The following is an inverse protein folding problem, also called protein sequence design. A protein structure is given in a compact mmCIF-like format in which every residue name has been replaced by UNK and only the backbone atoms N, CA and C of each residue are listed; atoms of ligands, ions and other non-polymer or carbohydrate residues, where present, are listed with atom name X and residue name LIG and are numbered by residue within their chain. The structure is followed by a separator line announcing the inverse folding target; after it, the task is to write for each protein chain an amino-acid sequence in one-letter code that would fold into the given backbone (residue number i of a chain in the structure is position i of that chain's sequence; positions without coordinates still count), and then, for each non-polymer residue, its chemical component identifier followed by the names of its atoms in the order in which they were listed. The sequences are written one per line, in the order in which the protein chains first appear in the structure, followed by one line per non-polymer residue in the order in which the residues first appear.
data_IF_129272808294
#
_entry.id   IF_129272808294
#
_cell.length_a   1.000
_cell.length_b   1.000
_cell.length_c   1.000
_cell.angle_alpha   90.00
_cell.angle_beta   90.00
_cell.angle_gamma   90.00
#
_symmetry.space_group_name_H-M   'P 1'
#
loop_
_entity.id
_entity.type
_entity.pdbx_description
1 polymer ?
#
# COMPACT_ATOMS: atom_id res chain seq x y z
N UNK A 1 3.77 -9.43 21.53
CA UNK A 1 4.10 -7.45 21.80
C UNK A 1 2.76 -6.40 21.85
N UNK A 2 3.04 -6.05 23.03
CA UNK A 2 2.02 -4.59 23.14
C UNK A 2 1.64 -3.63 21.81
N UNK A 3 0.81 -2.96 21.50
CA UNK A 3 0.16 -2.01 20.65
C UNK A 3 1.42 -1.32 20.85
N UNK A 4 1.90 -0.18 21.93
CA UNK A 4 2.74 0.50 21.94
C UNK A 4 4.09 0.35 21.48
N UNK A 5 4.62 -0.69 21.96
CA UNK A 5 5.85 -1.65 21.14
C UNK A 5 5.70 -2.09 19.91
N UNK A 6 4.45 -2.33 19.30
CA UNK A 6 4.33 -2.80 18.08
C UNK A 6 4.42 -1.64 16.84
N UNK A 7 4.07 -0.75 17.29
CA UNK A 7 4.00 0.59 16.61
C UNK A 7 5.48 1.27 16.60
N UNK A 8 6.05 1.36 18.00
CA UNK A 8 7.38 1.73 17.97
C UNK A 8 8.47 0.88 17.08
N UNK A 9 8.34 -0.12 17.05
CA UNK A 9 9.36 -1.29 16.13
C UNK A 9 8.92 -1.22 14.99
N UNK A 10 7.51 -0.93 14.04
CA UNK A 10 7.40 -1.09 12.86
C UNK A 10 8.52 0.22 12.02
N UNK A 11 8.61 -0.76 10.96
CA UNK A 11 9.55 0.06 9.84
C UNK A 11 9.47 -0.99 8.47
N UNK A 12 9.69 0.12 7.79
CA UNK A 12 9.65 -0.30 6.04
C UNK A 12 11.08 -0.82 5.88
N UNK A 13 10.51 -2.73 5.86
CA UNK A 13 11.62 -3.74 5.37
C UNK A 13 11.77 -3.89 4.25
N UNK A 14 12.33 -3.54 3.56
CA UNK A 14 12.59 -3.50 1.81
C UNK A 14 13.31 -5.28 1.58
N UNK A 15 13.92 -5.50 2.37
CA UNK A 15 14.68 -7.40 2.15
C UNK A 15 14.63 -8.11 3.23
N UNK A 16 13.82 -9.27 2.45
CA UNK A 16 13.55 -10.30 3.21
C UNK A 16 13.66 -11.56 3.17
N UNK A 17 14.24 -12.41 3.98
CA UNK A 17 14.87 -13.76 4.08
C UNK A 17 13.24 -14.68 2.72
N UNK A 18 13.72 -15.21 1.78
CA UNK A 18 13.44 -16.15 1.15
C UNK A 18 12.38 -17.29 1.54
N UNK A 19 12.02 -17.23 2.54
CA UNK A 19 10.84 -17.94 3.67
C UNK A 19 9.59 -17.82 3.75
N UNK A 20 9.00 -18.64 2.90
CA UNK A 20 7.58 -18.89 2.78
C UNK A 20 6.69 -18.42 4.12
N UNK A 21 5.37 -17.55 4.08
CA UNK A 21 4.42 -17.16 5.33
C UNK A 21 3.67 -18.32 5.04
N UNK A 22 3.27 -18.87 6.64
CA UNK A 22 2.24 -19.61 6.73
C UNK A 22 0.69 -18.89 6.31
N UNK A 23 -0.05 -19.61 5.53
CA UNK A 23 -1.17 -18.76 4.91
C UNK A 23 -2.00 -18.39 6.40
N UNK A 24 -1.92 -18.86 7.59
CA UNK A 24 -3.29 -18.48 8.01
C UNK A 24 -2.38 -17.22 9.03
N UNK A 25 -1.19 -16.83 8.88
CA UNK A 25 -0.30 -15.66 9.18
C UNK A 25 -0.88 -14.57 8.29
N UNK A 26 -1.06 -14.98 6.98
CA UNK A 26 -1.33 -13.69 6.27
C UNK A 26 -3.14 -13.94 6.08
N UNK A 27 -3.99 -15.42 6.16
CA UNK A 27 -4.93 -14.83 6.54
C UNK A 27 -5.99 -13.98 7.79
N UNK A 28 -4.64 -14.05 8.84
CA UNK A 28 -4.94 -12.93 10.33
C UNK A 28 -4.31 -11.63 9.95
N UNK A 29 -3.44 -11.11 9.21
CA UNK A 29 -3.37 -9.74 8.85
C UNK A 29 -4.24 -9.14 8.22
N UNK A 30 -4.85 -9.83 7.50
CA UNK A 30 -6.06 -9.30 6.48
C UNK A 30 -7.62 -9.54 7.17
N UNK A 31 -7.19 -10.07 8.06
CA UNK A 31 -8.97 -10.21 8.95
C UNK A 31 -8.42 -8.85 10.29
N UNK A 32 -7.47 -8.91 10.85
CA UNK A 32 -7.27 -7.48 11.22
C UNK A 32 -7.35 -6.32 10.41
N UNK A 33 -6.78 -6.36 9.23
CA UNK A 33 -6.78 -5.24 8.22
C UNK A 33 -8.59 -4.86 8.06
N UNK A 34 -9.40 -5.84 7.66
CA UNK A 34 -10.67 -5.74 8.35
C UNK A 34 -11.78 -5.38 9.05
N UNK A 35 -11.32 -4.95 10.44
CA UNK A 35 -11.60 -4.35 11.54
C UNK A 35 -10.85 -2.82 11.19
N UNK A 36 -10.66 -2.21 10.70
CA UNK A 36 -10.04 -0.86 10.55
C UNK A 36 -11.18 -0.04 10.00
N UNK A 37 -11.34 1.11 10.80
CA UNK A 37 -12.64 2.01 10.30
C UNK A 37 -13.00 2.45 8.95
N UNK A 38 -13.78 2.63 8.74
CA UNK A 38 -14.09 3.01 7.14
C UNK A 38 -15.14 4.12 7.14
N UNK A 39 -15.25 4.75 6.08
CA UNK A 39 -16.19 5.45 5.97
C UNK A 39 -17.49 5.14 5.33
N UNK A 40 -18.18 5.31 5.95
CA UNK A 40 -20.03 4.70 6.38
C UNK A 40 -20.04 3.26 6.82
N UNK A 41 -18.68 2.57 7.52
CA UNK A 41 -18.78 1.22 7.52
C UNK A 41 -18.67 0.69 5.68
N UNK A 42 -18.00 1.36 5.44
CA UNK A 42 -18.43 0.73 3.76
C UNK A 42 -17.38 -0.51 3.44
N UNK A 43 -16.14 -0.64 3.95
CA UNK A 43 -15.56 -1.99 4.25
C UNK A 43 -14.91 -1.97 2.47
N UNK A 44 -14.53 -0.92 1.90
CA UNK A 44 -14.46 -1.20 0.53
C UNK A 44 -13.35 -1.24 -0.03
N UNK A 45 -12.60 -2.29 0.87
CA UNK A 45 -11.55 -2.59 0.07
C UNK A 45 -11.54 -4.09 0.00
N UNK A 46 -10.65 -5.11 -0.46
CA UNK A 46 -10.11 -6.15 -1.17
C UNK A 46 -8.63 -6.95 -0.88
N UNK A 47 -8.81 -7.74 -0.68
CA UNK A 47 -7.07 -7.64 -0.42
C UNK A 47 -6.77 -9.22 -1.06
N UNK A 48 -6.06 -9.52 -2.21
CA UNK A 48 -5.22 -10.39 -2.44
C UNK A 48 -3.38 -10.60 -2.48
N UNK A 49 -3.74 -11.90 -1.92
CA UNK A 49 -2.23 -12.04 -1.48
C UNK A 49 -1.63 -13.28 -2.45
N UNK A 50 -0.52 -12.64 -2.92
CA UNK A 50 0.25 -13.39 -4.11
C UNK A 50 1.51 -13.91 -3.25
N UNK A 51 1.66 -14.87 -3.61
CA UNK A 51 2.83 -16.23 -2.59
C UNK A 51 3.36 -16.31 -4.09
N UNK A 52 2.96 -16.83 -5.51
CA UNK A 52 3.51 -17.12 -6.15
C UNK A 52 4.75 -16.01 -6.67
N UNK A 53 6.32 -16.35 -6.60
CA UNK A 53 7.15 -15.66 -7.12
C UNK A 53 7.37 -15.48 -8.70
N UNK A 54 6.96 -16.23 -9.61
CA UNK A 54 6.34 -15.86 -10.86
C UNK A 54 6.05 -14.61 -11.39
N UNK A 55 4.49 -14.67 -10.58
CA UNK A 55 3.74 -13.72 -10.74
C UNK A 55 4.51 -12.40 -10.16
N UNK A 56 4.77 -12.33 -9.01
CA UNK A 56 5.55 -11.28 -8.44
C UNK A 56 7.13 -10.55 -9.32
N UNK A 57 7.91 -11.89 -10.22
CA UNK A 57 9.09 -11.46 -10.38
C UNK A 57 8.17 -10.46 -11.90
N UNK A 58 6.92 -11.18 -12.40
CA UNK A 58 6.48 -10.31 -13.70
C UNK A 58 5.49 -8.71 -13.40
N UNK A 59 5.35 -9.22 -12.10
CA UNK A 59 5.07 -7.72 -11.77
C UNK A 59 6.26 -6.58 -11.84
N UNK A 60 7.04 -7.25 -11.39
CA UNK A 60 8.19 -6.20 -11.15
C UNK A 60 9.27 -5.67 -12.63
N UNK A 61 8.83 -6.95 -13.47
CA UNK A 61 8.95 -6.21 -15.00
C UNK A 61 8.61 -5.47 -15.66
N UNK A 62 7.15 -5.49 -15.18
CA UNK A 62 5.93 -4.60 -15.87
C UNK A 62 6.08 -3.19 -15.43
N UNK A 63 6.63 -3.09 -13.92
CA UNK A 63 6.58 -1.83 -13.66
C UNK A 63 8.15 -1.09 -13.79
N UNK A 64 9.13 -1.78 -13.89
CA UNK A 64 10.15 -1.20 -14.28
C UNK A 64 10.57 -1.48 -15.99
N UNK A 65 9.72 -1.95 -16.66
CA UNK A 65 9.07 -1.37 -18.10
C UNK A 65 8.72 -0.14 -18.34
N UNK A 66 7.49 -0.10 -17.68
CA UNK A 66 6.43 0.73 -17.87
C UNK A 66 7.26 2.70 -16.76
N UNK A 67 8.19 2.27 -15.85
CA UNK A 67 9.12 3.48 -15.65
C UNK A 67 10.05 3.37 -16.94
N UNK A 68 10.94 2.62 -17.24
CA UNK A 68 11.25 3.12 -18.16
C UNK A 68 11.67 3.46 -19.82
N UNK A 69 10.00 3.42 -19.91
CA UNK A 69 9.44 4.17 -20.95
C UNK A 69 8.62 5.50 -20.56
N UNK A 70 8.29 5.78 -19.54
CA UNK A 70 8.21 7.32 -19.17
C UNK A 70 9.30 7.96 -19.05
N UNK A 71 10.48 7.95 -18.89
CA UNK A 71 11.68 8.34 -18.49
C UNK A 71 12.46 8.35 -19.51
N UNK A 72 12.45 7.84 -20.81
CA UNK A 72 13.13 7.43 -21.92
C UNK A 72 13.36 8.93 -22.54
N UNK A 73 12.33 10.18 -22.09
CA UNK A 73 12.58 11.58 -22.44
C UNK A 73 13.96 12.61 -21.84
N UNK A 74 14.54 11.92 -21.44
CA UNK A 74 15.50 12.87 -20.69
C UNK A 74 16.42 11.89 -21.20
N UNK A 75 17.48 11.83 -21.84
CA UNK A 75 19.37 11.26 -22.31
C UNK A 75 20.14 12.15 -21.14
N UNK A 76 20.29 12.00 -20.19
CA UNK A 76 21.10 12.58 -19.61
C UNK A 76 21.25 12.08 -18.05
N UNK A 77 22.98 11.77 -17.68
CA UNK A 77 23.04 11.47 -16.57
C UNK A 77 22.61 11.38 -15.14
N UNK A 78 21.65 12.26 -15.00
CA UNK A 78 20.45 12.88 -13.77
C UNK A 78 19.84 12.19 -14.08
N UNK A 79 18.85 12.10 -15.55
CA UNK A 79 17.64 11.41 -15.74
C UNK A 79 17.79 9.72 -15.43
N UNK A 80 19.50 9.03 -16.10
CA UNK A 80 19.26 7.41 -15.39
C UNK A 80 19.86 7.49 -14.24
N UNK A 81 20.21 8.35 -13.35
CA UNK A 81 20.52 8.30 -11.92
C UNK A 81 18.98 8.31 -11.14
N UNK A 82 17.82 9.29 -11.67
CA UNK A 82 16.51 9.23 -10.95
C UNK A 82 15.73 8.12 -11.62
N UNK A 83 16.13 7.60 -12.75
CA UNK A 83 15.10 5.92 -13.38
C UNK A 83 16.04 4.74 -12.32
N UNK A 84 17.36 4.51 -12.38
CA UNK A 84 17.24 3.58 -11.32
C UNK A 84 17.18 3.96 -9.93
N UNK A 85 17.06 4.96 -9.48
CA UNK A 85 16.31 5.22 -7.60
C UNK A 85 15.07 4.97 -7.99
N UNK A 86 14.33 5.71 -8.74
CA UNK A 86 12.32 5.48 -8.89
C UNK A 86 12.25 4.19 -9.06
N UNK A 87 12.93 3.69 -10.17
CA UNK A 87 13.19 1.80 -10.15
C UNK A 87 13.30 0.71 -9.08
N UNK A 88 14.46 1.46 -8.43
CA UNK A 88 14.47 0.38 -7.45
C UNK A 88 13.66 0.54 -6.43
N UNK A 89 12.71 1.72 -5.70
CA UNK A 89 11.61 1.80 -4.88
C UNK A 89 10.60 1.14 -4.98
N UNK A 90 10.60 1.59 -6.60
CA UNK A 90 8.82 1.03 -7.18
C UNK A 90 8.90 -0.85 -6.90
N UNK A 91 10.02 -1.38 -7.07
CA UNK A 91 10.00 -2.98 -6.94
C UNK A 91 11.18 -3.45 -5.98
N UNK A 92 10.60 -3.02 -5.12
CA UNK A 92 11.57 -3.63 -3.74
C UNK A 92 10.73 -4.53 -3.24
N UNK A 93 9.28 -5.25 -3.53
CA UNK A 93 8.45 -6.12 -2.94
C UNK A 93 9.20 -7.55 -3.99
N UNK A 94 10.27 -6.74 -4.95
CA UNK A 94 10.51 -8.19 -6.20
C UNK A 94 11.32 -9.64 -5.25
N UNK A 95 12.17 -9.38 -4.08
CA UNK A 95 12.31 -10.42 -3.25
C UNK A 95 11.44 -10.92 -1.99
N UNK A 96 10.15 -10.40 -2.07
CA UNK A 96 8.99 -10.42 -0.73
C UNK A 96 8.84 -11.96 -0.92
N UNK A 97 8.47 -13.04 0.08
CA UNK A 97 7.86 -14.22 -0.25
C UNK A 97 5.99 -13.93 -0.29
N UNK A 98 5.77 -12.68 0.22
CA UNK A 98 4.80 -12.59 -0.60
C UNK A 98 4.37 -10.74 -0.45
N UNK A 99 3.22 -10.95 -1.51
CA UNK A 99 2.76 -9.14 -1.69
C UNK A 99 1.33 -9.38 -1.76
N UNK A 100 0.58 -8.40 -0.72
CA UNK A 100 -0.77 -8.25 -0.36
C UNK A 100 -1.19 -7.08 -1.45
N UNK A 101 -2.04 -7.32 -2.71
CA UNK A 101 -2.54 -6.53 -3.15
C UNK A 101 -3.92 -6.02 -2.79
N UNK A 102 -3.71 -4.65 -2.07
CA UNK A 102 -4.84 -3.80 -2.00
C UNK A 102 -5.70 -3.29 -2.64
N UNK A 103 -6.68 -3.70 -2.39
CA UNK A 103 -7.98 -2.91 -3.82
C UNK A 103 -9.16 -2.29 -3.01
N UNK A 104 -9.67 -1.23 -3.86
CA UNK A 104 -10.62 -0.42 -3.40
C UNK A 104 -11.61 -0.44 -4.53
N UNK A 105 -12.80 0.00 -3.78
CA UNK A 105 -14.24 0.17 -4.96
C UNK A 105 -14.70 0.89 -4.33
N UNK A 106 -15.37 1.68 -5.26
CA UNK A 106 -16.11 3.27 -5.02
C UNK A 106 -17.31 3.08 -3.31
N UNK A 107 -17.64 3.89 -2.87
CA UNK A 107 -18.49 4.10 -1.68
C UNK A 107 -19.39 4.93 -1.99
N UNK A 108 -21.01 4.40 -1.21
CA UNK A 108 -21.86 5.10 -1.67
C UNK A 108 -21.70 6.18 -0.22
N UNK A 109 -22.10 7.11 -0.44
CA UNK A 109 -22.20 8.65 0.99
C UNK A 109 -23.67 8.89 1.11
N UNK A 110 -24.38 8.94 1.58
CA UNK A 110 -25.96 9.67 1.58
C UNK A 110 -25.68 11.18 1.33
N UNK A 111 -24.37 11.94 1.68
CA UNK A 111 -24.36 13.20 1.21
C UNK A 111 -24.25 13.20 -0.51
N UNK A 112 -23.80 12.09 -1.36
CA UNK A 112 -23.60 12.06 -2.38
C UNK A 112 -25.47 12.18 -2.98
N UNK A 113 -26.35 11.43 -2.26
CA UNK A 113 -27.93 11.48 -3.00
C UNK A 113 -27.89 13.61 -2.85
N UNK A 114 -27.21 13.92 -1.81
CA UNK A 114 -28.10 15.42 -1.90
C UNK A 114 -27.37 16.38 -2.86
N UNK A 115 -25.66 15.99 -2.93
CA UNK A 115 -25.07 16.81 -3.87
C UNK A 115 -25.20 15.74 -5.33
N UNK A 116 -25.46 15.25 -5.61
CA UNK A 116 -26.13 14.95 -7.23
C UNK A 116 -27.10 15.62 -8.00
N UNK A 117 -27.88 16.70 -6.95
CA UNK A 117 -28.81 17.75 -7.15
C UNK A 117 -28.16 18.71 -7.78
N UNK A 118 -26.57 18.76 -7.51
CA UNK A 118 -25.41 20.28 -7.95
C UNK A 118 -24.76 19.46 -9.17
N UNK A 119 -24.94 18.60 -9.45
CA UNK A 119 -24.47 18.20 -10.89
C UNK A 119 -22.67 17.75 -10.80
N UNK A 120 -22.55 17.77 -9.40
CA UNK A 120 -21.07 16.96 -9.07
C UNK A 120 -20.83 15.60 -9.36
N UNK A 121 -19.68 15.06 -9.80
CA UNK A 121 -19.16 13.34 -9.95
C UNK A 121 -19.26 13.02 -8.22
N UNK A 122 -18.93 11.86 -7.88
CA UNK A 122 -18.82 10.95 -7.50
C UNK A 122 -17.28 11.56 -6.96
N UNK A 123 -16.50 11.24 -8.18
CA UNK A 123 -14.67 11.78 -7.84
C UNK A 123 -14.61 13.33 -6.83
N UNK A 124 -15.52 14.99 -7.55
CA UNK A 124 -15.72 16.11 -7.19
C UNK A 124 -16.07 15.68 -5.82
N UNK A 125 -17.21 15.14 -5.56
CA UNK A 125 -17.54 15.26 -4.04
C UNK A 125 -16.52 14.38 -3.01
N UNK A 126 -15.77 13.34 -3.47
CA UNK A 126 -14.54 12.78 -2.81
C UNK A 126 -13.67 13.71 -2.49
N UNK A 127 -12.81 14.22 -3.20
CA UNK A 127 -11.91 16.10 -3.90
C UNK A 127 -12.02 16.75 -2.48
N UNK A 128 -13.80 17.27 -2.67
CA UNK A 128 -13.86 17.87 -1.45
C UNK A 128 -13.41 17.17 -0.42
N UNK A 129 -14.18 16.00 -0.02
CA UNK A 129 -13.86 15.34 1.29
C UNK A 129 -12.52 14.75 2.02
N UNK A 130 -11.94 15.50 0.78
CA UNK A 130 -10.66 14.85 1.19
C UNK A 130 -10.26 13.24 0.94
N UNK A 131 -10.41 12.80 -0.02
CA UNK A 131 -10.50 11.32 -0.26
C UNK A 131 -10.70 10.29 1.00
N UNK A 132 -12.11 10.28 1.83
CA UNK A 132 -12.18 9.74 3.39
C UNK A 132 -12.15 7.76 2.67
N UNK A 133 -11.77 7.68 0.97
CA UNK A 133 -11.78 6.24 0.53
C UNK A 133 -10.60 5.52 0.92
N UNK A 134 -9.39 6.71 0.12
CA UNK A 134 -7.95 6.59 0.43
C UNK A 134 -7.59 6.35 2.04
N UNK A 135 -8.30 7.41 2.82
CA UNK A 135 -8.02 7.33 4.34
C UNK A 135 -8.37 6.17 5.21
N UNK A 136 -9.58 5.21 4.07
CA UNK A 136 -10.26 4.07 5.02
C UNK A 136 -9.00 3.40 4.43
N UNK A 137 -8.69 3.03 3.64
CA UNK A 137 -7.73 2.34 2.88
C UNK A 137 -6.02 2.41 3.61
N UNK A 138 -5.98 3.23 3.75
CA UNK A 138 -4.66 3.81 5.18
C UNK A 138 -4.82 2.94 5.68
N UNK A 139 -5.82 3.47 6.90
CA UNK A 139 -5.96 2.59 8.15
C UNK A 139 -6.24 1.42 8.54
N UNK A 140 -7.21 0.25 6.92
CA UNK A 140 -7.12 -0.82 6.77
C UNK A 140 -5.60 -1.39 6.24
N UNK A 141 -4.70 -0.61 5.51
CA UNK A 141 -2.75 -1.30 5.65
C UNK A 141 -2.11 -0.61 6.85
N UNK A 142 -2.34 0.04 7.62
CA UNK A 142 -1.91 0.25 8.82
C UNK A 142 -1.91 -0.97 9.81
N UNK A 143 -3.27 -1.66 9.72
CA UNK A 143 -3.69 -2.39 10.53
C UNK A 143 -2.54 -4.17 9.79
N UNK A 144 -2.54 -4.06 9.02
CA UNK A 144 -2.12 -5.01 8.42
C UNK A 144 -0.71 -4.85 8.71
N UNK A 145 0.10 -3.65 8.85
CA UNK A 145 1.38 -3.39 9.08
C UNK A 145 1.52 -3.76 10.41
N UNK A 146 0.70 -3.27 11.48
CA UNK A 146 0.92 -3.59 12.47
C UNK A 146 1.04 -5.08 13.10
N UNK A 147 0.07 -5.49 12.51
CA UNK A 147 -0.41 -7.41 12.28
C UNK A 147 1.09 -7.99 12.40
N UNK A 148 2.12 -7.62 10.56
CA UNK A 148 3.14 -8.74 10.62
C UNK A 148 3.81 -7.76 11.77
N UNK A 149 3.93 -6.68 11.87
CA UNK A 149 5.65 -6.60 12.94
C UNK A 149 4.65 -7.47 14.53
N UNK A 150 3.40 -7.26 14.87
CA UNK A 150 3.73 -7.73 16.18
C UNK A 150 3.67 -9.18 16.01
N UNK A 151 3.56 -10.46 14.68
CA UNK A 151 3.83 -11.47 14.65
C UNK A 151 5.45 -11.62 13.85
N UNK A 152 6.16 -10.86 13.95
CA UNK A 152 7.79 -10.76 13.68
C UNK A 152 7.98 -10.64 12.15
N UNK A 153 6.85 -10.19 11.65
CA UNK A 153 7.19 -10.20 10.11
C UNK A 153 7.59 -8.63 10.06
N UNK A 154 8.52 -8.31 9.04
CA UNK A 154 8.63 -6.69 8.23
C UNK A 154 7.46 -6.64 6.85
N UNK A 155 7.70 -5.62 6.93
CA UNK A 155 6.49 -5.10 6.11
C UNK A 155 6.61 -3.59 4.84
N UNK A 156 6.87 -3.45 4.15
CA UNK A 156 6.73 -2.02 3.46
C UNK A 156 5.30 -1.99 2.43
N UNK A 157 4.71 -0.85 2.79
CA UNK A 157 3.46 -0.25 1.92
C UNK A 157 4.46 1.00 1.00
N UNK A 158 3.76 0.15 -0.18
CA UNK A 158 4.39 0.44 -1.44
C UNK A 158 3.08 1.33 -2.24
N UNK A 159 3.24 2.30 -3.14
CA UNK A 159 2.70 2.89 -3.94
C UNK A 159 3.23 3.22 -5.56
N UNK A 160 4.47 3.33 -5.21
CA UNK A 160 5.34 3.90 -6.56
C UNK A 160 5.17 2.70 -7.63
N UNK A 161 4.81 1.62 -7.08
CA UNK A 161 4.32 0.22 -8.75
C UNK A 161 3.03 0.64 -9.09
N UNK A 162 1.86 1.73 -8.67
CA UNK A 162 0.76 1.96 -8.90
C UNK A 162 1.37 3.20 -10.51
N UNK A 163 2.40 3.54 -10.56
CA UNK A 163 2.71 4.05 -12.09
C UNK A 163 2.39 2.79 -12.90
N UNK A 164 2.44 1.92 -12.99
CA UNK A 164 1.81 0.47 -13.98
C UNK A 164 0.42 -0.03 -13.79
N UNK A 165 -0.36 0.60 -12.59
CA UNK A 165 -2.03 0.35 -12.10
C UNK A 165 -2.77 -0.80 -13.37
N UNK A 166 -2.77 0.05 -14.64
CA UNK A 166 -3.59 -0.57 -15.26
C UNK A 166 -3.28 -1.97 -16.19
N UNK A 167 -1.37 -2.09 -16.29
CA UNK A 167 -1.10 -3.37 -16.64
C UNK A 167 -0.86 -4.41 -15.20
N UNK A 168 -0.64 -3.68 -14.15
CA UNK A 168 -0.66 -4.75 -13.12
C UNK A 168 -2.02 -5.36 -12.35
N UNK A 169 -3.38 -4.78 -12.80
CA UNK A 169 -4.77 -5.31 -12.22
C UNK A 169 -5.09 -6.47 -13.08
N UNK A 170 -4.82 -6.76 -14.39
CA UNK A 170 -5.04 -8.13 -14.72
C UNK A 170 -4.69 -8.50 -14.31
N UNK A 171 -3.11 -8.63 -13.86
CA UNK A 171 -1.85 -9.91 -13.53
C UNK A 171 -2.80 -10.34 -12.02
N UNK A 172 -3.19 -9.25 -11.19
CA UNK A 172 -3.78 -9.68 -9.79
C UNK A 172 -5.30 -10.13 -10.10
N UNK A 173 -5.96 -10.05 -10.86
CA UNK A 173 -7.41 -10.17 -11.11
C UNK A 173 -8.06 -9.51 -10.50
N UNK A 174 -7.90 -8.20 -10.28
CA UNK A 174 -8.64 -6.83 -10.20
C UNK A 174 -9.66 -7.01 -11.23
N UNK A 175 -11.04 -6.64 -11.01
CA UNK A 175 -12.04 -6.38 -11.73
C UNK A 175 -12.86 -5.49 -10.94
N UNK A 176 -13.22 -4.66 -11.69
CA UNK A 176 -14.57 -3.76 -12.17
C UNK A 176 -15.65 -4.38 -10.67
N UNK A 177 -16.22 -3.40 -9.38
CA UNK A 177 -15.64 -2.12 -9.98
C UNK A 177 -14.33 -1.84 -8.65
N UNK A 178 -13.62 -2.66 -8.44
CA UNK A 178 -12.28 -2.40 -7.87
C UNK A 178 -11.33 -2.28 -8.29
N UNK A 179 -10.06 -1.24 -7.81
CA UNK A 179 -9.10 -0.83 -8.66
C UNK A 179 -7.69 -0.56 -7.77
N UNK A 180 -7.15 -1.17 -8.14
CA UNK A 180 -5.31 -1.22 -7.25
C UNK A 180 -5.06 0.15 -6.17
N UNK A 181 -5.24 -0.13 -5.23
CA UNK A 181 -5.24 1.40 -4.31
C UNK A 181 -3.69 1.18 -3.55
N UNK A 182 -3.18 0.09 -3.24
CA UNK A 182 -1.84 0.08 -2.68
C UNK A 182 -1.30 -1.65 -3.05
N UNK A 183 0.18 -1.99 -2.60
CA UNK A 183 0.40 -3.20 -2.37
C UNK A 183 1.62 -3.13 -1.00
N UNK A 184 1.11 -4.07 -0.72
CA UNK A 184 2.33 -4.25 0.73
C UNK A 184 3.07 -5.33 0.21
N UNK A 185 4.46 -5.35 0.69
CA UNK A 185 5.56 -6.39 0.95
C UNK A 185 5.03 -7.09 2.35
N UNK A 186 5.42 -8.14 2.57
CA UNK A 186 5.21 -8.93 3.55
C UNK A 186 6.29 -9.94 3.57
N UNK A 187 7.20 -10.38 4.41
CA UNK A 187 8.59 -11.38 4.56
C UNK A 187 9.01 -11.24 6.34
N UNK A 188 10.09 -12.34 6.52
CA UNK A 188 10.68 -12.08 7.70
C UNK A 188 11.94 -11.19 6.83
N UNK A 189 12.57 -10.35 8.04
CA UNK A 189 13.07 -9.09 7.71
C UNK A 189 14.47 -10.03 7.40
N UNK A 190 15.23 -9.23 6.59
CA UNK A 190 16.72 -10.30 6.35
C UNK A 190 17.42 -9.80 7.62
N UNK A 191 17.73 -8.55 7.87
CA UNK A 191 18.39 -7.58 9.14
C UNK A 191 17.15 -6.84 9.48
N UNK A 192 17.72 -6.62 11.11
CA UNK A 192 17.23 -5.62 11.97
C UNK A 192 17.66 -4.36 11.32
N UNK A 193 16.38 -3.45 11.33
CA UNK A 193 16.38 -1.94 10.74
C UNK A 193 16.15 -1.23 12.20
N UNK A 194 17.27 0.05 12.22
CA UNK A 194 17.89 0.61 13.21
C UNK A 194 16.64 1.49 13.09
N UNK A 195 15.87 2.61 14.48
CA UNK A 195 14.88 3.34 14.08
C UNK A 195 15.27 4.67 13.76
N UNK A 196 14.44 5.03 13.02
CA UNK A 196 14.75 6.43 12.57
C UNK A 196 14.32 7.32 13.33
N UNK A 197 14.89 8.36 13.13
CA UNK A 197 14.42 9.61 13.83
C UNK A 197 13.47 9.91 13.30
N UNK A 198 12.02 10.98 14.30
CA UNK A 198 10.96 11.67 14.22
C UNK A 198 11.21 12.89 14.24
N UNK A 199 10.49 13.85 13.73
CA UNK A 199 9.81 14.88 14.54
C UNK A 199 9.77 14.90 15.59
N UNK A 200 10.01 15.90 16.73
CA UNK A 200 9.81 16.11 18.01
C UNK A 200 8.34 16.63 17.85
N UNK A 201 7.52 16.15 19.38
CA UNK A 201 6.02 16.73 19.68
C UNK A 201 5.57 17.66 19.13
N UNK A 202 6.30 18.74 19.82
CA UNK A 202 6.26 20.44 19.76
C UNK A 202 6.40 20.72 18.16
N UNK A 203 6.76 19.87 16.95
CA UNK A 203 6.30 20.24 16.01
C UNK A 203 5.16 19.51 14.80
N UNK A 204 4.75 18.48 15.96
CA UNK A 204 3.69 18.21 15.20
C UNK A 204 1.77 18.31 15.83
N UNK A 205 2.46 18.53 17.41
CA UNK A 205 1.22 18.92 18.18
C UNK A 205 0.89 20.12 18.19
N UNK A 206 -0.15 20.99 18.34
CA UNK A 206 -0.57 22.01 18.66
C UNK A 206 -1.69 22.11 19.46
N UNK A 207 -2.27 22.68 20.37
CA UNK A 207 -3.10 22.67 21.13
C UNK A 207 -3.70 24.16 21.47
N UNK A 208 -4.79 24.23 20.76
CA UNK A 208 -5.80 25.24 21.11
C UNK A 208 -7.12 25.53 22.37
N UNK A 209 -6.72 26.42 23.41
CA UNK A 209 -7.58 26.37 24.66
C UNK A 209 -8.09 27.16 24.58
#
# INVERSE_FOLDING_TARGET
MDLKETIERRRSVRHFKPESLPLDDIKEMVRLAGLAPSINNAQLWKFTAVTNKEIISNMSNIVNGKISGMLNARENEKGEKIKTTVSHFSTVFTDAPVVIAVQMKPYDAVVDTILEASGLTHDQMNKMRNYPDIQSIGAAIENIMLAATSMGYGCCWLTGLLVAREELEPILGVKEPYKLAACIAVGKPLESLPAREKLPLESILEVIE
#
